data_IF_781404348091
#
_entry.id   IF_781404348091
#
_cell.length_a   1.000
_cell.length_b   1.000
_cell.length_c   1.000
_cell.angle_alpha   90.00
_cell.angle_beta   90.00
_cell.angle_gamma   90.00
#
_symmetry.space_group_name_H-M   'P 1'
#
loop_
_entity.id
_entity.type
_entity.pdbx_description
1 polymer ?
#
# COMPACT_ATOMS: atom_id res chain seq x y z
N UNK A 1 12.25 -20.08 1.34
CA UNK A 1 12.82 -18.40 0.43
C UNK A 1 11.67 -19.15 -0.52
N UNK A 2 10.99 -18.08 -1.24
CA UNK A 2 10.31 -18.58 -2.58
C UNK A 2 10.56 -17.80 -3.84
N UNK A 3 11.12 -17.99 -4.87
CA UNK A 3 12.20 -18.20 -6.07
C UNK A 3 10.94 -18.56 -7.22
N UNK A 4 11.05 -17.18 -8.43
CA UNK A 4 10.70 -17.34 -9.16
C UNK A 4 11.70 -18.00 -10.93
N UNK A 5 11.40 -18.82 -11.41
CA UNK A 5 12.07 -18.80 -12.76
C UNK A 5 11.56 -18.33 -14.42
N UNK A 6 12.18 -17.38 -14.54
CA UNK A 6 11.21 -16.37 -15.81
C UNK A 6 12.37 -16.71 -16.57
N UNK A 7 11.41 -16.93 -18.06
CA UNK A 7 12.64 -17.39 -19.09
C UNK A 7 11.43 -16.70 -20.26
N UNK A 8 11.90 -15.41 -20.78
CA UNK A 8 11.37 -14.69 -22.20
C UNK A 8 12.68 -14.78 -22.85
N UNK A 9 12.58 -14.64 -24.02
CA UNK A 9 13.53 -14.38 -25.31
C UNK A 9 15.23 -14.92 -25.31
N UNK A 10 14.70 -15.93 -25.21
CA UNK A 10 15.58 -17.14 -25.04
C UNK A 10 17.19 -17.28 -23.51
N UNK A 11 16.50 -15.89 -22.86
CA UNK A 11 17.08 -15.91 -21.70
C UNK A 11 16.13 -16.32 -20.50
N UNK A 12 16.92 -16.27 -19.27
CA UNK A 12 16.12 -16.76 -18.22
C UNK A 12 16.88 -16.22 -16.61
N UNK A 13 15.99 -15.64 -16.12
CA UNK A 13 16.72 -15.04 -14.69
C UNK A 13 15.96 -15.70 -13.58
N UNK A 14 16.42 -15.61 -12.10
CA UNK A 14 16.21 -16.17 -11.34
C UNK A 14 15.80 -14.97 -10.65
N UNK A 15 14.17 -14.88 -9.86
CA UNK A 15 14.41 -13.67 -8.80
C UNK A 15 13.98 -14.73 -7.49
N UNK A 16 14.49 -13.96 -6.54
CA UNK A 16 14.41 -14.29 -5.02
C UNK A 16 13.35 -13.71 -4.46
N UNK A 17 12.61 -13.97 -3.83
CA UNK A 17 11.40 -13.40 -2.82
C UNK A 17 11.77 -13.32 -1.56
N UNK A 18 11.49 -12.33 -0.62
CA UNK A 18 10.66 -11.23 -0.85
C UNK A 18 12.11 -10.39 -1.81
N UNK A 19 12.06 -9.21 -2.69
CA UNK A 19 12.38 -8.43 -3.68
C UNK A 19 12.14 -6.98 -3.85
N UNK A 20 12.58 -6.51 -3.43
CA UNK A 20 12.31 -5.04 -3.68
C UNK A 20 11.80 -4.41 -5.39
N UNK A 21 10.32 -3.54 -5.58
CA UNK A 21 9.93 -3.58 -6.69
C UNK A 21 11.31 -2.88 -7.61
N UNK A 22 11.89 -1.98 -7.48
CA UNK A 22 12.78 -1.50 -8.57
C UNK A 22 13.51 -2.37 -9.10
N UNK A 23 14.17 -3.09 -7.87
CA UNK A 23 15.25 -4.89 -8.22
C UNK A 23 14.28 -5.40 -9.00
N UNK A 24 13.13 -5.97 -8.91
CA UNK A 24 12.16 -6.45 -9.64
C UNK A 24 12.20 -6.16 -11.48
N UNK A 25 12.06 -5.13 -11.69
CA UNK A 25 11.38 -4.75 -12.84
C UNK A 25 13.12 -4.57 -13.56
N UNK A 26 14.55 -4.02 -12.81
CA UNK A 26 15.72 -4.21 -13.18
C UNK A 26 15.84 -5.33 -13.64
N UNK A 27 15.42 -6.30 -13.11
CA UNK A 27 16.00 -7.90 -13.42
C UNK A 27 15.25 -8.29 -14.42
N UNK A 28 14.10 -7.87 -14.60
CA UNK A 28 13.23 -8.45 -15.31
C UNK A 28 13.45 -7.59 -16.67
N UNK A 29 13.95 -6.43 -16.50
CA UNK A 29 14.62 -5.73 -17.97
C UNK A 29 15.81 -6.28 -18.38
N UNK A 30 16.75 -6.99 -17.50
CA UNK A 30 18.03 -7.81 -18.06
C UNK A 30 17.64 -9.00 -19.51
N UNK A 31 16.62 -9.26 -18.94
CA UNK A 31 16.21 -10.54 -20.01
C UNK A 31 15.17 -9.76 -20.55
N UNK A 32 15.05 -8.62 -21.33
CA UNK A 32 13.99 -8.25 -22.35
C UNK A 32 13.03 -8.11 -21.87
N UNK A 33 11.98 -8.12 -20.80
CA UNK A 33 11.07 -7.51 -20.43
C UNK A 33 10.80 -6.57 -20.02
N UNK A 34 9.71 -5.75 -21.17
CA UNK A 34 9.38 -4.31 -20.76
C UNK A 34 7.84 -4.25 -19.56
N UNK A 35 7.46 -5.42 -19.83
CA UNK A 35 6.26 -5.53 -19.33
C UNK A 35 5.65 -5.23 -17.60
N UNK A 36 5.23 -4.28 -17.30
CA UNK A 36 4.74 -4.74 -15.74
C UNK A 36 4.99 -5.81 -15.25
N UNK A 37 5.25 -6.15 -14.08
CA UNK A 37 4.70 -7.73 -12.77
C UNK A 37 3.17 -7.93 -13.10
N UNK A 38 2.40 -6.91 -12.78
CA UNK A 38 1.11 -7.19 -13.19
C UNK A 38 0.52 -7.81 -14.77
N UNK A 39 1.27 -7.41 -15.60
CA UNK A 39 0.33 -7.98 -16.97
C UNK A 39 1.50 -9.46 -16.77
N UNK A 40 2.01 -9.83 -16.18
CA UNK A 40 3.23 -11.00 -16.58
C UNK A 40 2.38 -12.50 -15.27
N UNK A 41 1.75 -13.46 -16.32
CA UNK A 41 1.19 -14.45 -15.80
C UNK A 41 1.68 -15.26 -15.21
N UNK A 42 1.70 -16.08 -14.26
CA UNK A 42 2.20 -17.33 -13.41
C UNK A 42 1.81 -18.25 -14.69
N UNK A 43 2.56 -18.29 -15.67
CA UNK A 43 1.65 -19.97 -16.45
C UNK A 43 3.80 -20.37 -16.77
N UNK A 44 3.56 -21.93 -16.56
CA UNK A 44 5.35 -22.80 -17.54
C UNK A 44 4.83 -23.15 -18.96
N UNK A 45 3.67 -22.77 -19.72
CA UNK A 45 3.24 -23.41 -21.06
C UNK A 45 4.26 -22.91 -21.57
N UNK A 46 4.87 -23.91 -22.32
CA UNK A 46 5.90 -23.36 -23.35
C UNK A 46 5.94 -22.94 -25.17
N UNK A 47 4.80 -22.79 -25.12
CA UNK A 47 4.49 -21.58 -25.89
C UNK A 47 4.14 -20.17 -25.70
N UNK A 48 3.81 -19.88 -24.33
CA UNK A 48 3.97 -18.67 -23.57
C UNK A 48 5.12 -17.27 -24.16
N UNK A 49 4.68 -16.19 -24.47
CA UNK A 49 6.07 -15.19 -24.86
C UNK A 49 6.81 -15.39 -23.21
N UNK A 50 6.35 -15.54 -21.93
CA UNK A 50 7.25 -14.92 -20.94
C UNK A 50 6.64 -16.45 -20.49
N UNK A 51 7.66 -16.99 -19.56
CA UNK A 51 6.99 -17.97 -18.57
C UNK A 51 7.51 -18.14 -17.36
N UNK A 52 6.94 -18.23 -16.05
CA UNK A 52 7.06 -17.85 -14.80
C UNK A 52 6.85 -19.25 -14.37
N UNK A 53 7.56 -19.77 -13.45
CA UNK A 53 7.72 -21.03 -12.50
C UNK A 53 8.50 -20.73 -11.68
N UNK A 54 7.18 -21.26 -10.23
CA UNK A 54 7.51 -20.80 -8.74
C UNK A 54 8.60 -22.21 -8.37
N UNK A 55 9.36 -21.92 -7.20
CA UNK A 55 9.84 -23.10 -6.82
C UNK A 55 10.17 -22.61 -5.40
N UNK A 56 10.26 -23.25 -4.37
CA UNK A 56 10.75 -23.11 -2.74
C UNK A 56 11.85 -23.96 -2.37
N UNK A 57 12.75 -23.65 -1.67
CA UNK A 57 13.93 -24.39 -1.07
C UNK A 57 13.31 -25.05 0.40
N UNK A 58 12.18 -24.55 0.60
CA UNK A 58 12.01 -25.36 2.47
C UNK A 58 10.53 -25.47 1.91
N UNK A 59 9.84 -26.09 3.08
CA UNK A 59 8.42 -26.25 3.20
C UNK A 59 7.47 -25.63 3.05
N UNK A 60 7.61 -24.36 3.82
CA UNK A 60 7.06 -23.55 3.80
C UNK A 60 6.60 -22.59 3.14
N UNK A 61 8.02 -22.38 1.93
CA UNK A 61 7.53 -21.72 0.38
C UNK A 61 7.05 -22.89 -0.21
N UNK A 62 7.06 -23.73 -0.37
CA UNK A 62 6.33 -24.64 -0.89
C UNK A 62 4.91 -24.67 -0.35
N UNK A 63 4.09 -24.68 0.27
CA UNK A 63 2.78 -24.32 0.99
C UNK A 63 2.43 -23.13 -0.07
N UNK A 64 3.18 -21.87 0.38
CA UNK A 64 2.70 -20.19 0.12
C UNK A 64 2.49 -20.73 -1.35
N UNK A 65 3.43 -21.54 -1.91
CA UNK A 65 3.38 -21.46 -3.92
C UNK A 65 2.05 -22.25 -4.45
N UNK A 66 1.42 -22.96 -3.63
CA UNK A 66 0.18 -23.41 -3.50
C UNK A 66 -1.36 -22.43 -2.92
N UNK A 67 -0.88 -20.83 -2.47
CA UNK A 67 -1.52 -19.73 -2.54
C UNK A 67 -1.89 -19.17 -4.40
N UNK A 68 -0.72 -19.18 -5.10
CA UNK A 68 -1.29 -18.85 -6.48
C UNK A 68 -1.71 -19.74 -7.60
N UNK A 69 -2.44 -19.03 -8.07
CA UNK A 69 -3.23 -19.86 -9.28
C UNK A 69 -2.66 -19.51 -10.51
N UNK A 70 -2.57 -19.74 -12.08
CA UNK A 70 -2.42 -19.85 -13.31
C UNK A 70 -2.73 -18.26 -13.68
N UNK A 71 -3.98 -17.94 -12.96
CA UNK A 71 -4.69 -16.39 -13.52
C UNK A 71 -4.17 -15.30 -12.48
N UNK A 72 -3.29 -15.78 -11.49
CA UNK A 72 -2.35 -14.88 -10.64
C UNK A 72 -1.24 -14.27 -11.39
N UNK A 73 -0.72 -13.22 -11.11
CA UNK A 73 0.80 -12.24 -11.77
C UNK A 73 1.87 -12.15 -11.04
N UNK A 74 3.12 -12.43 -11.56
CA UNK A 74 4.44 -11.94 -10.79
C UNK A 74 4.21 -10.63 -9.69
N UNK A 75 3.45 -9.94 -9.90
CA UNK A 75 2.69 -8.67 -8.66
C UNK A 75 2.17 -9.44 -7.69
N UNK A 76 1.40 -10.32 -8.07
CA UNK A 76 0.74 -10.85 -6.69
C UNK A 76 1.38 -11.84 -5.96
N UNK A 77 2.62 -12.42 -6.51
CA UNK A 77 3.43 -13.12 -5.97
C UNK A 77 4.49 -12.13 -4.87
N UNK A 78 4.46 -11.10 -5.82
CA UNK A 78 5.39 -9.73 -4.95
C UNK A 78 4.80 -9.16 -3.70
N UNK A 79 3.43 -8.89 -3.99
CA UNK A 79 2.97 -8.19 -2.52
C UNK A 79 2.35 -9.39 -1.57
N UNK A 80 2.29 -10.45 -2.29
CA UNK A 80 1.53 -11.96 -1.16
C UNK A 80 3.11 -12.15 -0.38
N UNK A 81 4.37 -12.15 -0.90
CA UNK A 81 5.35 -12.63 0.08
C UNK A 81 5.89 -11.84 1.10
N UNK A 82 5.92 -10.18 -0.05
CA UNK A 82 6.19 -8.80 0.64
C UNK A 82 5.29 -8.83 1.89
N UNK A 83 4.02 -9.10 2.21
CA UNK A 83 3.12 -8.78 3.04
C UNK A 83 3.37 -9.89 4.05
N UNK A 84 3.96 -11.24 3.51
CA UNK A 84 4.41 -11.98 4.83
C UNK A 84 5.39 -11.32 5.22
N UNK A 85 6.42 -11.17 5.04
CA UNK A 85 7.63 -10.87 4.88
C UNK A 85 7.89 -9.26 5.73
N UNK A 86 7.25 -8.43 5.71
CA UNK A 86 6.93 -7.20 6.57
C UNK A 86 6.04 -8.01 7.84
N UNK A 87 5.66 -8.33 8.09
CA UNK A 87 4.28 -9.07 8.80
C UNK A 87 5.47 -9.00 10.31
N UNK A 88 4.67 -8.57 11.76
CA UNK A 88 5.49 -8.16 12.39
C UNK A 88 5.30 -10.33 13.51
N UNK A 89 6.19 -10.27 14.19
CA UNK A 89 7.12 -11.86 14.18
C UNK A 89 5.65 -12.88 14.71
N UNK A 90 4.63 -12.07 15.96
CA UNK A 90 3.80 -12.38 16.36
C UNK A 90 2.57 -12.70 15.31
N UNK A 91 2.63 -12.18 14.29
CA UNK A 91 1.60 -12.30 13.23
C UNK A 91 2.53 -13.40 12.22
N UNK A 92 3.48 -13.79 11.96
CA UNK A 92 4.11 -14.50 11.32
C UNK A 92 3.71 -15.47 11.99
N UNK A 93 4.44 -15.84 13.26
CA UNK A 93 4.12 -17.37 14.41
C UNK A 93 2.60 -17.94 13.94
N UNK A 94 1.46 -16.82 14.22
CA UNK A 94 0.39 -17.51 14.01
C UNK A 94 -0.03 -17.51 12.16
N UNK A 95 0.41 -17.03 11.47
CA UNK A 95 0.08 -17.28 9.85
C UNK A 95 0.60 -18.41 9.87
N UNK A 96 1.84 -18.63 10.16
CA UNK A 96 2.43 -20.07 9.54
C UNK A 96 1.91 -21.23 9.39
N UNK A 97 1.32 -21.07 10.83
CA UNK A 97 -0.05 -22.56 10.95
C UNK A 97 -1.15 -22.50 10.24
N UNK A 98 -1.51 -21.29 9.30
CA UNK A 98 -2.10 -21.84 8.61
C UNK A 98 -1.98 -21.79 7.26
N UNK A 99 -0.74 -21.55 7.13
CA UNK A 99 0.33 -21.50 5.59
C UNK A 99 0.23 -23.13 5.53
N UNK A 100 0.92 -23.70 7.02
CA UNK A 100 1.74 -25.24 6.54
C UNK A 100 0.39 -26.20 6.60
N UNK A 101 -0.56 -26.00 7.51
CA UNK A 101 -1.84 -26.36 7.19
C UNK A 101 -2.48 -26.50 6.10
N UNK A 102 -2.21 -25.85 5.20
CA UNK A 102 -3.05 -25.52 3.81
C UNK A 102 -4.66 -24.94 4.19
N UNK A 103 -4.36 -24.04 5.05
CA UNK A 103 -6.17 -23.65 5.28
C UNK A 103 -6.68 -22.28 4.26
N UNK A 104 -5.22 -21.67 3.73
CA UNK A 104 -5.78 -20.41 2.80
C UNK A 104 -5.68 -20.62 1.32
N UNK A 105 -7.07 -19.79 0.76
CA UNK A 105 -7.14 -20.36 -0.21
C UNK A 105 -7.12 -19.24 -1.21
N UNK A 106 -5.90 -19.10 -1.90
CA UNK A 106 -5.62 -17.81 -2.89
C UNK A 106 -5.29 -16.67 -2.20
N UNK A 107 -4.61 -15.75 -2.70
CA UNK A 107 -3.87 -14.77 -1.96
C UNK A 107 -4.73 -13.88 -1.21
N UNK A 108 -6.20 -13.68 -1.93
CA UNK A 108 -7.12 -13.25 -0.67
C UNK A 108 -7.25 -12.91 0.55
N UNK A 109 -7.82 -14.59 0.86
CA UNK A 109 -7.92 -15.39 2.07
C UNK A 109 -6.45 -14.92 2.75
N UNK A 110 -5.36 -15.10 2.48
CA UNK A 110 -4.30 -14.49 3.11
C UNK A 110 -3.99 -13.16 3.44
N UNK A 111 -4.42 -12.38 2.71
CA UNK A 111 -4.54 -11.03 3.16
C UNK A 111 -5.77 -10.69 4.17
N UNK A 112 -6.74 -11.38 3.92
CA UNK A 112 -7.94 -11.51 4.63
C UNK A 112 -7.59 -11.60 6.54
N UNK A 113 -6.36 -13.16 6.29
CA UNK A 113 -6.34 -13.90 7.62
C UNK A 113 -5.25 -12.89 8.51
N UNK A 114 -4.34 -12.48 7.55
CA UNK A 114 -3.37 -11.31 8.37
C UNK A 114 -4.29 -10.23 8.64
N UNK A 115 -4.92 -9.69 8.09
CA UNK A 115 -5.91 -8.60 8.70
C UNK A 115 -6.91 -8.94 10.41
N UNK A 116 -7.48 -10.04 10.07
CA UNK A 116 -7.73 -10.61 11.44
C UNK A 116 -6.89 -11.00 12.40
N UNK A 117 -5.91 -11.59 11.94
CA UNK A 117 -4.57 -12.01 12.91
C UNK A 117 -4.15 -10.39 13.94
N UNK A 118 -3.89 -9.48 12.96
CA UNK A 118 -3.76 -8.49 13.14
C UNK A 118 -4.48 -7.37 14.19
N UNK A 119 -5.90 -7.43 14.09
CA UNK A 119 -6.79 -7.22 14.93
C UNK A 119 -7.00 -7.81 15.96
N UNK A 120 -7.24 -9.12 16.17
CA UNK A 120 -7.03 -10.13 17.37
C UNK A 120 -5.60 -9.75 18.26
N UNK A 121 -4.53 -9.54 17.56
CA UNK A 121 -3.34 -9.15 18.85
C UNK A 121 -3.37 -7.92 19.08
N UNK A 122 -3.66 -6.79 18.29
CA UNK A 122 -3.75 -5.46 18.33
C UNK A 122 -5.23 -4.43 18.51
N UNK A 123 -6.19 -4.73 19.36
CA UNK A 123 -7.70 -4.35 19.40
C UNK A 123 -7.64 -2.88 19.66
N UNK A 124 -7.02 -2.12 19.87
CA UNK A 124 -6.63 -0.80 20.01
C UNK A 124 -6.55 -0.22 18.83
N UNK A 125 -7.24 0.90 18.46
CA UNK A 125 -6.94 1.75 17.14
C UNK A 125 -6.65 2.83 17.52
N UNK A 126 -5.99 3.91 17.18
CA UNK A 126 -6.03 5.01 16.96
C UNK A 126 -5.72 5.81 15.83
N UNK A 127 -6.40 6.63 15.14
CA UNK A 127 -6.70 7.26 14.20
C UNK A 127 -6.42 8.32 14.29
N UNK A 128 -5.58 8.63 12.92
CA UNK A 128 -5.30 10.10 12.22
C UNK A 128 -6.00 10.21 11.28
N UNK A 129 -5.66 11.96 11.38
CA UNK A 129 -6.15 12.85 9.91
C UNK A 129 -5.61 13.79 9.29
N UNK A 130 -5.01 13.59 8.33
CA UNK A 130 -4.20 14.66 7.50
C UNK A 130 -5.50 15.36 6.69
N UNK A 131 -5.46 16.78 6.56
CA UNK A 131 -6.18 17.41 5.16
C UNK A 131 -5.46 16.74 3.83
N UNK A 132 -5.67 16.45 2.85
CA UNK A 132 -5.17 16.35 1.69
C UNK A 132 -5.29 17.09 0.22
N UNK A 133 -4.40 17.07 -0.63
CA UNK A 133 -4.54 17.64 -1.92
C UNK A 133 -4.00 16.78 -2.65
N UNK A 134 -4.91 16.60 -3.45
CA UNK A 134 -4.72 15.90 -5.08
C UNK A 134 -3.54 16.76 -5.69
N UNK A 135 -2.31 16.40 -5.97
CA UNK A 135 -2.15 16.52 -7.31
C UNK A 135 -1.70 15.96 -8.22
N UNK A 136 -2.00 15.97 -9.34
CA UNK A 136 -1.91 15.12 -10.66
C UNK A 136 -0.80 15.59 -11.44
N UNK A 137 0.04 14.56 -11.26
CA UNK A 137 1.03 14.51 -12.36
C UNK A 137 0.85 13.68 -14.14
N UNK A 138 1.34 13.82 -14.93
CA UNK A 138 1.19 13.30 -16.88
C UNK A 138 2.09 12.35 -16.54
N UNK A 139 1.96 11.46 -17.37
CA UNK A 139 3.12 9.75 -17.38
C UNK A 139 4.26 10.59 -17.90
N UNK A 140 4.77 11.13 -18.21
CA UNK A 140 6.15 11.79 -18.33
C UNK A 140 6.97 12.37 -17.12
N UNK A 141 6.22 13.05 -16.17
CA UNK A 141 6.90 13.62 -15.00
C UNK A 141 7.04 15.23 -15.83
N UNK A 142 6.49 15.50 -16.60
CA UNK A 142 6.22 16.53 -17.13
C UNK A 142 5.45 17.61 -16.42
N UNK A 143 6.06 19.03 -16.61
CA UNK A 143 5.43 20.23 -15.53
C UNK A 143 4.35 20.25 -15.93
N UNK A 144 3.24 20.39 -14.08
CA UNK A 144 1.83 20.78 -14.54
C UNK A 144 1.60 21.76 -15.14
N UNK A 145 2.50 22.56 -15.71
CA UNK A 145 2.20 24.06 -16.50
C UNK A 145 1.28 24.04 -17.89
N UNK A 146 1.25 22.69 -18.26
CA UNK A 146 1.13 21.81 -19.48
C UNK A 146 -0.43 22.27 -20.02
N UNK A 147 -0.90 21.57 -18.60
CA UNK A 147 -2.11 21.16 -18.27
C UNK A 147 -3.27 22.22 -18.03
N UNK A 148 -4.02 22.56 -18.79
CA UNK A 148 -4.82 23.91 -18.21
C UNK A 148 -5.66 23.71 -16.68
N UNK A 149 -5.91 24.87 -16.22
CA UNK A 149 -6.88 24.93 -14.84
C UNK A 149 -8.10 23.92 -14.86
N UNK A 150 -8.75 23.77 -16.22
CA UNK A 150 -10.27 23.63 -16.39
C UNK A 150 -10.20 21.67 -16.20
N UNK A 151 -8.69 21.06 -17.24
CA UNK A 151 -8.71 20.12 -17.30
C UNK A 151 -8.26 19.02 -15.88
N UNK A 152 -6.97 20.01 -15.28
CA UNK A 152 -6.77 19.53 -13.45
C UNK A 152 -7.73 19.60 -12.57
N UNK A 153 -8.59 20.39 -12.70
CA UNK A 153 -10.12 20.73 -11.78
C UNK A 153 -10.70 19.06 -12.90
N UNK A 154 -10.99 19.04 -13.58
CA UNK A 154 -11.71 18.08 -14.00
C UNK A 154 -10.67 16.32 -14.11
N UNK A 155 -10.00 16.17 -13.95
CA UNK A 155 -8.91 15.20 -13.78
C UNK A 155 -9.12 14.87 -12.39
N UNK A 156 -8.93 16.00 -11.38
CA UNK A 156 -8.86 15.99 -10.00
C UNK A 156 -10.56 14.99 -9.62
N UNK A 157 -11.70 15.68 -10.05
CA UNK A 157 -12.43 14.80 -9.45
C UNK A 157 -12.80 13.38 -9.94
N UNK A 158 -12.26 13.38 -10.71
CA UNK A 158 -12.37 11.88 -11.39
C UNK A 158 -11.70 10.88 -10.39
N UNK A 159 -10.11 11.36 -10.67
CA UNK A 159 -9.26 10.91 -9.36
C UNK A 159 -9.95 10.79 -8.16
N UNK A 160 -10.28 11.65 -7.54
CA UNK A 160 -11.22 11.55 -6.36
C UNK A 160 -12.11 10.37 -6.08
N UNK A 161 -13.23 10.37 -7.24
CA UNK A 161 -13.59 9.40 -7.50
C UNK A 161 -12.98 8.06 -7.30
N UNK A 162 -12.18 7.89 -7.99
CA UNK A 162 -11.35 6.74 -8.52
C UNK A 162 -10.64 6.15 -7.36
N UNK A 163 -9.97 7.04 -6.18
CA UNK A 163 -9.70 6.78 -4.86
C UNK A 163 -10.59 6.38 -3.77
N UNK A 164 -11.33 6.73 -3.96
CA UNK A 164 -12.39 6.52 -3.42
C UNK A 164 -13.09 4.71 -3.71
N UNK A 165 -13.16 4.52 -4.87
CA UNK A 165 -12.94 3.16 -5.59
C UNK A 165 -12.33 2.13 -5.17
N UNK A 166 -10.94 2.66 -5.32
CA UNK A 166 -9.64 1.61 -5.65
C UNK A 166 -8.95 2.11 -3.94
N UNK A 167 -9.28 2.44 -3.00
CA UNK A 167 -9.12 2.40 -1.61
C UNK A 167 -8.23 0.95 -1.57
N UNK A 168 -6.78 1.07 -1.57
CA UNK A 168 -6.00 -0.02 -1.02
C UNK A 168 -6.15 -0.57 0.73
N UNK A 169 -6.90 -1.20 1.12
CA UNK A 169 -7.05 -1.43 2.76
C UNK A 169 -6.17 -1.99 3.08
N UNK A 170 -5.00 -2.70 2.13
CA UNK A 170 -3.95 -3.79 2.70
C UNK A 170 -2.98 -3.08 2.65
N UNK A 171 -2.56 -1.61 1.80
CA UNK A 171 -1.35 -1.18 2.09
C UNK A 171 -0.78 -0.79 3.92
N UNK A 172 0.07 -1.58 4.33
CA UNK A 172 0.45 -1.42 5.38
C UNK A 172 1.87 -0.61 5.63
N UNK A 173 1.62 0.34 6.77
CA UNK A 173 2.70 1.59 6.50
C UNK A 173 3.29 1.30 7.81
N UNK A 174 3.35 0.49 8.60
CA UNK A 174 3.74 -0.05 10.27
C UNK A 174 5.03 0.61 9.80
N UNK A 175 5.86 -0.10 9.18
CA UNK A 175 7.30 -0.60 9.42
C UNK A 175 7.77 0.96 8.56
N UNK A 176 7.38 1.93 8.49
CA UNK A 176 7.70 3.15 7.95
C UNK A 176 6.91 4.37 8.61
N UNK A 177 6.08 4.53 9.59
CA UNK A 177 5.75 5.48 10.53
C UNK A 177 6.42 6.57 10.98
N UNK A 178 7.17 5.69 11.88
CA UNK A 178 8.13 6.61 12.88
C UNK A 178 9.39 5.77 13.25
N UNK A 179 10.65 6.17 13.66
CA UNK A 179 11.62 5.55 14.01
C UNK A 179 11.60 5.98 16.02
N UNK A 180 10.80 6.23 16.13
CA UNK A 180 10.39 6.18 17.73
C UNK A 180 10.12 5.22 18.45
N UNK A 181 11.49 4.43 18.96
CA UNK A 181 11.64 3.18 19.45
C UNK A 181 10.22 2.38 19.91
N UNK A 182 9.96 3.17 21.14
CA UNK A 182 8.62 2.28 21.42
C UNK A 182 7.35 2.51 21.22
N UNK A 183 6.99 3.61 20.24
CA UNK A 183 5.89 3.77 19.25
C UNK A 183 5.95 2.31 18.30
N UNK A 184 7.18 2.33 17.72
CA UNK A 184 7.17 1.61 16.96
C UNK A 184 7.40 0.19 17.21
N UNK A 185 7.97 -0.19 18.18
CA UNK A 185 7.42 -1.22 18.99
C UNK A 185 6.15 -1.93 19.56
N UNK A 186 5.29 -0.65 19.50
CA UNK A 186 3.63 -1.09 20.04
C UNK A 186 2.66 -1.32 18.61
N UNK A 187 3.01 -0.37 17.48
CA UNK A 187 2.71 -0.51 16.33
C UNK A 187 2.85 -2.22 15.85
N UNK A 188 1.49 -2.33 15.48
CA UNK A 188 0.99 -3.35 14.53
C UNK A 188 0.92 -3.24 13.41
N UNK A 189 0.33 -2.59 13.08
CA UNK A 189 -0.52 -1.64 12.25
C UNK A 189 -0.73 -0.37 11.62
N UNK A 190 -0.53 0.10 10.72
CA UNK A 190 -1.11 1.38 10.41
C UNK A 190 -1.50 1.59 8.68
N UNK A 191 -2.67 1.47 8.71
CA UNK A 191 -3.26 1.29 7.39
C UNK A 191 -4.25 2.96 7.24
N UNK A 192 -3.48 2.96 5.92
CA UNK A 192 -4.14 4.11 5.12
C UNK A 192 -5.33 4.21 4.34
N UNK A 193 -6.19 5.11 4.19
CA UNK A 193 -7.22 5.52 3.65
C UNK A 193 -7.57 6.74 3.58
N UNK A 194 -8.51 7.09 2.40
CA UNK A 194 -9.39 8.33 2.41
C UNK A 194 -10.98 8.62 2.90
N UNK A 195 -10.75 9.45 3.71
CA UNK A 195 -12.11 9.97 3.93
C UNK A 195 -12.26 11.31 3.66
N UNK A 196 -13.88 11.46 3.60
CA UNK A 196 -14.37 12.76 3.29
C UNK A 196 -15.12 13.04 4.43
N UNK A 197 -15.27 14.48 4.89
CA UNK A 197 -15.12 14.84 5.57
C UNK A 197 -15.87 16.63 5.70
N UNK A 198 -16.95 16.38 5.84
CA UNK A 198 -18.01 18.04 5.00
C UNK A 198 -17.17 18.68 3.57
N UNK A 199 -17.32 17.75 2.70
CA UNK A 199 -16.87 17.94 1.60
C UNK A 199 -14.82 18.19 1.75
N UNK A 200 -14.02 18.14 2.58
CA UNK A 200 -13.03 18.28 2.35
C UNK A 200 -12.15 16.36 2.55
N UNK A 201 -11.29 16.31 1.92
CA UNK A 201 -10.46 14.91 1.76
C UNK A 201 -9.51 14.83 2.71
N UNK A 202 -9.51 14.12 3.43
CA UNK A 202 -8.72 13.50 4.51
C UNK A 202 -8.02 12.68 3.95
N UNK A 203 -6.59 11.84 4.59
CA UNK A 203 -6.00 11.04 4.34
C UNK A 203 -6.47 10.78 6.05
N UNK A 204 -6.56 9.37 5.87
CA UNK A 204 -6.95 8.40 7.38
C UNK A 204 -5.89 7.44 7.80
N UNK A 205 -5.43 7.79 8.63
CA UNK A 205 -4.44 6.53 9.33
C UNK A 205 -4.94 5.50 10.40
N UNK A 206 -5.12 4.25 10.27
CA UNK A 206 -5.32 3.77 11.67
C UNK A 206 -4.63 2.80 11.99
N UNK A 207 -3.58 3.40 13.02
CA UNK A 207 -2.78 2.83 13.59
C UNK A 207 -3.12 1.92 15.06
N UNK A 208 -3.11 0.40 14.70
CA UNK A 208 -3.15 -0.61 15.65
C UNK A 208 -2.06 -0.87 16.50
N UNK A 209 -2.57 -1.11 17.88
CA UNK A 209 -1.78 -1.64 19.21
C UNK A 209 -2.15 -2.45 20.01
N UNK A 210 -1.69 -3.19 20.48
CA UNK A 210 -2.18 -3.74 22.20
C UNK A 210 -2.26 -2.89 23.40
N UNK A 211 -1.45 -1.85 23.11
CA UNK A 211 -1.53 -1.13 24.71
C UNK A 211 -1.56 0.38 24.07
N UNK A 212 -2.46 1.23 24.28
CA UNK A 212 -2.31 2.66 24.27
C UNK A 212 -1.27 2.82 24.52
N UNK A 213 -1.18 3.85 23.29
CA UNK A 213 0.37 5.16 23.03
C UNK A 213 -0.31 6.00 24.27
N UNK A 214 1.13 6.74 24.52
CA UNK A 214 1.36 7.99 25.61
C UNK A 214 1.33 9.07 24.50
N UNK A 215 1.05 10.31 25.28
CA UNK A 215 1.08 10.91 24.45
C UNK A 215 2.31 11.75 23.17
N UNK A 216 4.04 11.45 24.10
CA UNK A 216 4.77 11.36 23.56
C UNK A 216 5.14 10.64 22.33
N UNK A 217 4.37 9.15 22.39
CA UNK A 217 4.33 8.32 21.09
C UNK A 217 3.32 8.48 20.30
N UNK A 218 2.12 9.40 20.64
CA UNK A 218 1.21 10.16 19.08
C UNK A 218 1.82 11.32 18.53
N UNK A 219 2.58 12.12 19.61
CA UNK A 219 3.71 13.08 18.73
C UNK A 219 4.02 12.84 17.73
N UNK A 220 4.86 12.02 18.06
CA UNK A 220 6.22 10.91 17.35
C UNK A 220 5.34 10.31 16.18
N UNK A 221 4.27 9.66 16.14
CA UNK A 221 2.95 9.37 15.15
C UNK A 221 2.64 10.37 14.10
N UNK A 222 2.26 11.37 14.49
CA UNK A 222 2.25 12.40 13.96
C UNK A 222 3.20 13.29 12.78
N UNK A 223 4.36 13.36 14.06
CA UNK A 223 5.71 13.59 13.09
C UNK A 223 6.25 13.11 12.30
N UNK A 224 6.09 11.22 12.13
CA UNK A 224 6.38 10.63 10.98
C UNK A 224 5.29 10.07 9.80
N UNK A 225 3.66 10.64 10.33
CA UNK A 225 2.70 10.62 9.34
C UNK A 225 3.17 11.68 8.47
N UNK A 226 3.41 13.19 9.12
CA UNK A 226 3.84 13.95 8.38
C UNK A 226 5.00 13.81 7.30
N UNK A 227 6.04 13.25 7.95
CA UNK A 227 7.19 12.94 7.06
C UNK A 227 6.91 12.39 5.79
N UNK A 228 5.81 11.22 5.93
CA UNK A 228 5.50 10.29 4.67
C UNK A 228 4.71 11.29 3.95
N UNK A 229 4.13 11.73 4.37
CA UNK A 229 3.33 12.81 3.77
C UNK A 229 3.61 13.97 2.92
N UNK A 230 4.81 14.22 3.21
CA UNK A 230 5.51 15.04 2.43
C UNK A 230 6.38 14.81 1.36
N UNK A 231 7.01 13.17 1.29
CA UNK A 231 7.23 12.59 0.21
C UNK A 231 6.17 11.98 -0.53
N UNK A 232 4.59 11.91 -0.59
CA UNK A 232 3.96 11.46 -0.81
C UNK A 232 3.29 10.15 -0.93
N UNK A 233 2.36 10.13 -0.19
CA UNK A 233 1.43 8.97 0.10
C UNK A 233 1.84 7.84 -0.64
N UNK A 234 2.14 6.85 -1.07
CA UNK A 234 2.39 5.95 -2.07
C UNK A 234 2.82 5.75 -2.69
N UNK A 235 3.88 5.62 -2.93
CA UNK A 235 4.42 4.46 -3.91
C UNK A 235 3.58 3.31 -4.91
N UNK A 236 2.82 3.17 -3.64
CA UNK A 236 1.50 2.50 -4.65
C UNK A 236 0.68 3.23 -5.49
N UNK A 237 0.42 4.14 -5.10
CA UNK A 237 -0.29 5.24 -6.05
C UNK A 237 0.04 5.77 -7.29
N UNK A 238 1.10 6.41 -6.79
CA UNK A 238 2.27 6.74 -8.19
C UNK A 238 2.84 6.06 -9.11
N UNK A 239 2.83 4.27 -8.97
CA UNK A 239 2.61 3.68 -10.26
C UNK A 239 1.12 2.81 -10.41
N UNK A 240 0.37 3.33 -9.53
CA UNK A 240 -0.61 3.07 -11.19
C UNK A 240 -1.93 4.34 -11.79
N UNK A 241 -1.64 4.42 -12.87
CA UNK A 241 -1.99 5.39 -13.48
C UNK A 241 -3.86 5.14 -13.07
N UNK A 242 -4.25 6.59 -13.24
CA UNK A 242 -5.73 6.44 -13.52
C UNK A 242 -5.93 6.90 -15.02
N UNK A 243 -6.80 6.33 -15.41
CA UNK A 243 -7.49 6.23 -16.84
C UNK A 243 -8.71 7.99 -16.51
N UNK A 244 -8.20 9.00 -17.17
CA UNK A 244 -9.02 10.09 -17.28
C UNK A 244 -9.44 10.75 -18.33
N UNK A 245 -10.38 11.11 -18.82
CA UNK A 245 -10.84 12.04 -19.87
C UNK A 245 -9.70 12.73 -20.68
N UNK A 246 -8.44 13.05 -19.88
CA UNK A 246 -7.15 14.18 -20.61
C UNK A 246 -5.62 13.07 -20.58
N UNK A 247 -5.94 11.62 -20.07
CA UNK A 247 -4.92 10.74 -20.50
C UNK A 247 -4.87 10.14 -19.34
N UNK A 248 -3.98 9.22 -18.87
CA UNK A 248 -2.70 8.90 -17.60
C UNK A 248 -2.47 9.73 -16.67
N UNK A 249 -2.89 9.56 -15.54
CA UNK A 249 -2.45 10.61 -14.59
C UNK A 249 -2.25 9.51 -13.47
N UNK A 250 -0.78 10.38 -12.61
CA UNK A 250 -0.57 9.92 -11.61
C UNK A 250 -0.47 10.89 -10.61
N UNK A 251 -1.24 10.26 -9.26
CA UNK A 251 -1.74 11.36 -8.20
C UNK A 251 -0.81 11.22 -6.93
N UNK A 252 -0.36 12.55 -6.86
CA UNK A 252 0.57 12.39 -5.68
C UNK A 252 -0.49 13.03 -4.45
N UNK A 253 -0.46 12.63 -2.98
CA UNK A 253 -1.27 13.50 -1.91
C UNK A 253 -0.29 14.39 -1.54
N UNK A 254 -0.47 15.53 -1.36
CA UNK A 254 0.57 16.31 -0.28
C UNK A 254 -0.27 17.10 0.72
N UNK A 255 0.46 17.29 1.74
CA UNK A 255 -0.51 18.34 2.94
C UNK A 255 -0.48 19.67 2.19
N UNK A 256 -1.91 20.19 2.04
CA UNK A 256 -2.08 21.45 1.73
C UNK A 256 -1.77 22.74 2.43
N UNK A 257 -0.53 22.95 2.39
CA UNK A 257 0.12 24.11 2.32
C UNK A 257 0.15 23.96 4.22
N UNK A 258 0.29 25.66 4.54
CA UNK A 258 1.02 26.27 5.93
C UNK A 258 0.18 25.49 6.99
N UNK A 259 -1.28 24.81 6.96
CA UNK A 259 -1.84 23.81 8.20
C UNK A 259 -1.35 22.44 8.34
N UNK A 260 -0.01 22.53 8.73
CA UNK A 260 0.36 20.54 8.99
C UNK A 260 -0.36 19.95 10.49
N UNK A 261 -1.63 20.24 10.28
CA UNK A 261 -2.32 20.03 11.53
C UNK A 261 -3.00 18.12 10.99
N UNK A 262 -1.85 17.31 11.14
CA UNK A 262 -2.10 15.57 11.70
C UNK A 262 -3.25 16.31 12.73
N UNK A 263 -4.60 15.47 13.07
CA UNK A 263 -4.80 15.30 13.95
C UNK A 263 -5.61 13.99 14.79
N UNK A 264 -5.56 13.42 15.55
CA UNK A 264 -6.40 12.51 16.24
C UNK A 264 -7.17 12.31 15.70
N UNK A 265 -8.11 11.37 15.80
CA UNK A 265 -9.89 11.79 15.87
C UNK A 265 -10.57 12.47 16.48
N UNK A 266 -9.90 12.69 17.85
CA UNK A 266 -10.52 13.36 18.89
C UNK A 266 -10.55 14.84 18.61
N UNK A 267 -9.22 15.30 18.45
CA UNK A 267 -8.73 16.15 18.04
C UNK A 267 -9.97 16.82 17.09
N UNK A 268 -9.76 15.93 16.30
CA UNK A 268 -10.88 16.21 14.72
C UNK A 268 -12.17 16.48 15.24
N UNK A 269 -12.71 15.18 15.78
CA UNK A 269 -14.27 15.40 16.52
C UNK A 269 -14.13 17.03 17.56
N UNK A 270 -13.54 17.32 18.07
CA UNK A 270 -13.43 18.79 18.60
C UNK A 270 -13.05 19.80 18.11
N UNK A 271 -13.09 19.95 16.92
CA UNK A 271 -12.28 20.94 15.68
C UNK A 271 -13.35 21.38 15.37
N UNK A 272 -14.37 20.36 14.75
CA UNK A 272 -15.58 20.54 14.09
C UNK A 272 -16.87 20.52 15.20
N UNK A 273 -16.59 20.37 16.31
CA UNK A 273 -17.64 20.69 16.90
C UNK A 273 -17.40 22.12 18.14
N UNK A 274 -16.50 22.58 17.67
CA UNK A 274 -16.11 24.33 17.88
C UNK A 274 -16.76 24.67 16.35
N UNK A 275 -16.25 24.25 15.12
CA UNK A 275 -16.92 25.16 14.04
C UNK A 275 -18.26 25.29 13.80
N UNK A 276 -19.24 24.41 14.42
CA UNK A 276 -20.61 24.08 14.33
C UNK A 276 -21.14 24.91 15.60
N UNK A 277 -20.37 25.92 16.45
CA UNK A 277 -20.66 26.51 17.49
C UNK A 277 -20.67 28.21 17.06
N UNK A 278 -19.80 28.62 16.02
CA UNK A 278 -19.60 29.83 15.26
C UNK A 278 -20.22 29.79 14.20
N UNK A 279 -20.63 29.42 13.25
CA UNK A 279 -21.80 29.43 12.50
C UNK A 279 -23.33 30.10 13.04
N UNK A 280 -23.74 29.53 14.45
CA UNK A 280 -24.80 29.72 15.13
C UNK A 280 -24.72 30.88 16.06
N UNK A 281 -23.84 31.78 15.54
CA UNK A 281 -23.93 33.08 16.38
C UNK A 281 -23.99 34.63 15.04
#
# INVERSE_FOLDING_TARGET
MLNAIITANDQTAIIEFPIDQFDLYKQLGQIGIRKGPHKIALTDDEDAEIQVKLYADNDFGNHVIRLFHERDTLDDVHTAVGAIDIASDDVKEQLEEYILHDQLEGTGHLYNTIREIKEAIAPIVTTFYCPLTAQVHDDEYGDMNDVGDYEIRAAQYEIEEALEREQNPDFDMAAYITDHPTANDKLVSAVWSVEEIDGVLYGRIDCRSAVAFTEEEIEALKDGISGQNSDGFGEGFEQRPIETDVGDMYVSFWNSGDDYFIRTKEEMDEALGQGMKMEGM
#
